data_IF_222087976487
#
_entry.id   IF_222087976487
#
_cell.length_a   1.000
_cell.length_b   1.000
_cell.length_c   1.000
_cell.angle_alpha   90.00
_cell.angle_beta   90.00
_cell.angle_gamma   90.00
#
_symmetry.space_group_name_H-M   'P 1'
#
loop_
_entity.id
_entity.type
_entity.pdbx_description
1 polymer ?
#
# COMPACT_ATOMS: atom_id res chain seq x y z
N UNK A 1 2.34 -58.19 -18.88
CA UNK A 1 2.59 -58.44 -17.76
C UNK A 1 1.61 -57.07 -17.32
N UNK A 2 0.47 -57.53 -17.14
CA UNK A 2 -0.38 -57.51 -16.32
C UNK A 2 -1.17 -56.37 -15.80
N UNK A 3 -2.11 -56.00 -16.74
CA UNK A 3 -2.82 -54.87 -16.59
C UNK A 3 -4.64 -55.53 -16.24
N UNK A 4 -5.87 -54.89 -15.99
CA UNK A 4 -7.04 -55.12 -15.61
C UNK A 4 -7.22 -55.39 -14.09
N UNK A 5 -8.05 -54.22 -13.21
CA UNK A 5 -9.55 -54.26 -13.98
C UNK A 5 -10.81 -53.34 -12.85
N UNK A 6 -11.65 -52.82 -13.24
CA UNK A 6 -12.81 -52.59 -12.45
C UNK A 6 -14.11 -53.20 -12.19
N UNK A 7 -14.63 -52.71 -10.61
CA UNK A 7 -15.56 -53.12 -10.34
C UNK A 7 -16.39 -54.51 -9.69
N UNK A 8 -17.86 -54.79 -9.87
CA UNK A 8 -18.00 -53.86 -8.16
C UNK A 8 -19.16 -55.10 -7.48
N UNK A 9 -19.85 -54.92 -6.32
CA UNK A 9 -20.76 -54.84 -5.65
C UNK A 9 -21.18 -56.35 -4.91
N UNK A 10 -21.72 -56.91 -3.56
CA UNK A 10 -22.82 -57.09 -3.33
C UNK A 10 -22.90 -56.71 -1.76
N UNK A 11 -23.44 -56.42 -0.88
CA UNK A 11 -24.80 -56.46 -0.48
C UNK A 11 -25.71 -57.50 0.31
N UNK A 12 -25.93 -56.81 1.04
CA UNK A 12 -27.43 -57.58 2.10
C UNK A 12 -26.94 -58.77 3.24
N UNK A 13 -27.26 -58.31 4.75
CA UNK A 13 -27.63 -59.16 5.94
C UNK A 13 -27.56 -58.61 6.60
N UNK A 14 -27.94 -57.91 7.93
CA UNK A 14 -29.07 -58.05 8.40
C UNK A 14 -29.71 -56.99 9.41
N UNK A 15 -31.04 -56.27 8.50
CA UNK A 15 -31.68 -55.65 9.44
C UNK A 15 -32.47 -56.64 10.59
N UNK A 16 -32.57 -56.46 11.58
CA UNK A 16 -33.42 -56.66 12.82
C UNK A 16 -32.88 -56.64 14.12
N UNK A 17 -34.03 -56.35 14.63
CA UNK A 17 -33.77 -56.19 16.40
C UNK A 17 -32.78 -55.63 16.72
N UNK A 18 -33.62 -53.80 17.43
CA UNK A 18 -33.38 -53.52 18.73
C UNK A 18 -34.39 -52.47 19.10
N UNK A 19 -35.96 -52.75 19.28
CA UNK A 19 -36.85 -52.13 20.37
C UNK A 19 -36.24 -51.29 21.34
N UNK A 20 -35.63 -50.13 21.37
CA UNK A 20 -35.54 -49.43 22.79
C UNK A 20 -35.06 -48.32 23.43
N UNK A 21 -36.19 -47.09 23.76
CA UNK A 21 -36.33 -46.01 24.38
C UNK A 21 -35.31 -45.25 23.77
N UNK A 22 -35.86 -43.83 23.13
CA UNK A 22 -35.98 -42.47 22.80
C UNK A 22 -36.44 -41.65 24.40
N UNK A 23 -35.30 -40.99 25.19
CA UNK A 23 -36.26 -40.22 26.23
C UNK A 23 -36.71 -38.66 25.30
N UNK A 24 -38.09 -38.07 25.21
CA UNK A 24 -38.61 -37.49 24.71
C UNK A 24 -38.61 -36.05 25.43
N UNK A 25 -37.83 -35.33 25.43
CA UNK A 25 -37.90 -33.84 25.50
C UNK A 25 -38.80 -33.09 25.19
N UNK A 26 -39.59 -32.97 26.22
CA UNK A 26 -40.90 -32.09 25.72
C UNK A 26 -40.64 -30.91 26.71
N UNK A 27 -40.47 -29.79 25.80
CA UNK A 27 -40.81 -28.04 25.90
C UNK A 27 -42.00 -27.95 26.35
N UNK A 28 -41.86 -26.88 27.46
CA UNK A 28 -43.86 -26.85 27.95
C UNK A 28 -44.06 -25.40 26.93
N UNK A 29 -45.16 -25.99 26.55
CA UNK A 29 -46.11 -25.22 25.74
C UNK A 29 -46.43 -23.28 26.01
N UNK A 30 -45.88 -23.09 27.13
CA UNK A 30 -45.78 -21.56 27.53
C UNK A 30 -44.81 -20.81 27.14
N UNK A 31 -43.36 -21.26 26.63
CA UNK A 31 -42.60 -20.89 25.79
C UNK A 31 -42.88 -20.27 24.48
N UNK A 32 -43.62 -21.08 23.95
CA UNK A 32 -43.91 -20.69 22.27
C UNK A 32 -44.96 -20.05 22.35
N UNK A 33 -44.74 -18.34 22.89
CA UNK A 33 -45.31 -17.34 22.37
C UNK A 33 -45.01 -15.95 22.50
N UNK A 34 -43.67 -15.86 22.21
CA UNK A 34 -42.83 -14.71 22.08
C UNK A 34 -41.98 -15.09 20.85
N UNK A 35 -42.61 -15.18 19.57
CA UNK A 35 -41.34 -15.28 18.00
C UNK A 35 -42.66 -15.28 17.27
N UNK A 36 -43.80 -14.76 17.27
CA UNK A 36 -44.59 -13.85 15.76
C UNK A 36 -44.41 -12.60 15.66
N UNK A 37 -43.62 -12.16 14.95
CA UNK A 37 -43.83 -10.67 14.99
C UNK A 37 -44.14 -10.42 13.35
N UNK A 38 -45.47 -10.94 13.15
CA UNK A 38 -46.51 -10.33 11.90
C UNK A 38 -46.64 -8.85 12.10
N UNK A 39 -45.75 -7.88 11.22
CA UNK A 39 -45.88 -6.39 11.63
C UNK A 39 -47.41 -5.93 11.42
N UNK A 40 -47.64 -5.56 11.98
CA UNK A 40 -49.16 -4.66 12.11
C UNK A 40 -49.58 -3.76 11.40
N UNK A 41 -50.96 -3.26 10.78
CA UNK A 41 -51.06 -2.81 9.75
C UNK A 41 -50.68 -1.63 9.68
N UNK A 42 -50.34 -0.99 10.72
CA UNK A 42 -49.47 0.39 11.04
C UNK A 42 -48.07 0.74 10.69
N UNK A 43 -47.80 -0.58 10.76
CA UNK A 43 -45.94 -0.70 10.27
C UNK A 43 -45.70 -1.00 9.07
N UNK A 44 -46.88 -1.61 8.11
CA UNK A 44 -46.83 -1.34 6.83
C UNK A 44 -47.15 -0.22 6.02
N UNK A 45 -48.22 0.47 6.78
CA UNK A 45 -48.49 1.85 6.42
C UNK A 45 -47.56 2.62 6.44
N UNK A 46 -46.36 2.77 7.72
CA UNK A 46 -45.92 3.87 7.65
C UNK A 46 -44.14 3.61 7.25
N UNK A 47 -44.02 2.26 6.34
CA UNK A 47 -43.12 1.90 5.33
C UNK A 47 -43.73 2.14 4.41
N UNK A 48 -44.70 1.75 3.98
CA UNK A 48 -45.15 2.41 2.45
C UNK A 48 -45.09 4.01 2.43
N UNK A 49 -45.10 4.78 3.07
CA UNK A 49 -45.55 6.17 3.47
C UNK A 49 -44.05 6.64 3.71
N UNK A 50 -42.98 5.71 3.99
CA UNK A 50 -41.91 6.13 4.38
C UNK A 50 -40.69 5.96 2.66
N UNK A 51 -41.59 4.99 2.35
CA UNK A 51 -40.82 4.37 0.58
C UNK A 51 -41.28 5.29 0.06
N UNK A 52 -42.57 5.86 -0.42
CA UNK A 52 -42.72 6.83 -0.87
C UNK A 52 -42.38 8.29 -1.08
N UNK A 53 -42.05 8.65 0.32
CA UNK A 53 -41.39 9.71 0.55
C UNK A 53 -39.64 9.58 0.25
N UNK A 54 -39.01 8.80 0.39
CA UNK A 54 -37.83 8.68 -0.32
C UNK A 54 -37.81 8.02 -1.34
N UNK A 55 -38.54 8.02 -1.82
CA UNK A 55 -38.94 7.45 -3.65
C UNK A 55 -39.27 8.66 -4.41
N UNK A 56 -39.94 9.73 -3.51
CA UNK A 56 -40.08 11.44 -3.57
C UNK A 56 -38.67 12.12 -3.84
N UNK A 57 -38.08 11.79 -2.65
CA UNK A 57 -36.72 12.78 -2.71
C UNK A 57 -36.04 12.54 -3.82
N UNK A 58 -35.86 11.38 -4.28
CA UNK A 58 -35.32 10.72 -5.44
C UNK A 58 -35.51 11.14 -6.91
N UNK A 59 -36.62 11.18 -7.22
CA UNK A 59 -37.15 11.25 -8.51
C UNK A 59 -36.85 13.00 -9.00
N UNK A 60 -36.57 14.05 -8.01
CA UNK A 60 -36.34 15.55 -7.62
C UNK A 60 -35.01 15.98 -8.80
N UNK A 61 -33.66 14.85 -8.37
CA UNK A 61 -32.92 14.95 -8.80
C UNK A 61 -32.18 14.61 -10.39
N UNK A 62 -33.14 13.68 -11.07
CA UNK A 62 -32.76 13.29 -12.73
C UNK A 62 -33.56 14.32 -13.47
N UNK A 63 -32.66 15.30 -13.09
CA UNK A 63 -33.39 16.37 -14.30
C UNK A 63 -33.36 15.34 -15.93
N UNK A 64 -34.48 15.50 -16.60
CA UNK A 64 -34.80 14.97 -17.96
C UNK A 64 -33.67 15.55 -19.23
N UNK A 65 -33.46 14.70 -19.92
CA UNK A 65 -32.20 14.74 -21.06
C UNK A 65 -32.49 15.84 -21.85
N UNK A 66 -33.60 17.21 -21.45
CA UNK A 66 -33.77 18.04 -22.55
C UNK A 66 -33.40 19.55 -22.10
N UNK A 67 -32.68 19.45 -21.28
CA UNK A 67 -31.56 20.97 -21.09
C UNK A 67 -30.39 20.92 -21.83
N UNK A 68 -29.72 21.51 -22.60
CA UNK A 68 -28.93 22.25 -23.32
C UNK A 68 -27.56 21.74 -22.36
N UNK A 69 -27.29 20.98 -22.12
CA UNK A 69 -25.89 20.88 -20.65
C UNK A 69 -24.84 21.91 -21.03
N UNK A 70 -24.54 22.90 -19.87
CA UNK A 70 -23.40 23.65 -19.49
C UNK A 70 -22.40 23.30 -19.82
N UNK A 71 -21.29 23.70 -20.45
CA UNK A 71 -19.91 22.89 -20.72
C UNK A 71 -19.11 22.62 -19.42
N UNK A 72 -19.80 23.53 -17.93
CA UNK A 72 -19.06 23.18 -16.65
C UNK A 72 -19.84 21.90 -16.26
N UNK A 73 -20.70 21.57 -16.67
CA UNK A 73 -21.68 20.21 -16.30
C UNK A 73 -20.95 18.94 -17.42
N UNK A 74 -21.32 19.20 -18.60
CA UNK A 74 -20.35 18.46 -19.63
C UNK A 74 -18.97 17.92 -18.83
N UNK A 75 -17.80 18.74 -18.50
CA UNK A 75 -16.83 18.75 -17.92
C UNK A 75 -16.85 17.80 -16.68
N UNK A 76 -17.89 18.19 -16.04
CA UNK A 76 -17.74 17.49 -14.43
C UNK A 76 -18.22 16.03 -14.24
N UNK A 77 -18.90 15.56 -15.63
CA UNK A 77 -19.26 14.77 -15.93
C UNK A 77 -18.09 13.60 -16.19
N UNK A 78 -17.21 14.29 -17.32
CA UNK A 78 -15.90 13.61 -17.85
C UNK A 78 -15.34 13.49 -16.40
N UNK A 79 -14.93 14.06 -16.18
CA UNK A 79 -14.27 14.31 -14.60
C UNK A 79 -14.64 13.03 -13.62
N UNK A 80 -15.68 13.06 -13.83
CA UNK A 80 -16.57 11.95 -13.04
C UNK A 80 -16.13 10.58 -13.48
N UNK A 81 -16.54 10.41 -14.67
CA UNK A 81 -16.03 8.89 -15.43
C UNK A 81 -14.87 8.57 -15.23
N UNK A 82 -13.58 9.77 -15.58
CA UNK A 82 -12.19 9.50 -15.98
C UNK A 82 -11.73 9.17 -14.46
N UNK A 83 -12.18 9.18 -12.98
CA UNK A 83 -11.84 9.78 -11.73
C UNK A 83 -10.92 10.77 -11.45
N UNK A 84 -11.13 11.49 -12.26
CA UNK A 84 -9.91 12.51 -12.13
C UNK A 84 -8.83 13.21 -11.29
N UNK A 85 -9.32 13.15 -9.63
CA UNK A 85 -8.70 13.24 -8.88
C UNK A 85 -7.82 11.97 -8.03
N UNK A 86 -8.35 10.54 -8.73
CA UNK A 86 -7.45 9.43 -8.64
C UNK A 86 -6.44 9.35 -9.76
N UNK A 87 -6.89 9.49 -11.13
CA UNK A 87 -6.04 9.53 -11.92
C UNK A 87 -5.20 10.65 -11.50
N UNK A 88 -5.09 11.54 -11.19
CA UNK A 88 -3.67 12.66 -10.83
C UNK A 88 -2.67 11.76 -9.96
N UNK A 89 -2.97 10.90 -8.63
CA UNK A 89 -2.05 10.33 -8.10
C UNK A 89 -1.65 9.00 -9.16
N UNK A 90 -2.04 8.62 -9.78
CA UNK A 90 -1.79 7.29 -11.35
C UNK A 90 -0.40 8.39 -11.64
N UNK A 91 -1.48 9.50 -12.46
CA UNK A 91 0.18 10.39 -13.22
C UNK A 91 0.81 11.14 -12.19
N UNK A 92 1.14 10.95 -10.55
CA UNK A 92 2.21 11.58 -9.75
C UNK A 92 3.01 10.49 -9.50
N UNK A 93 2.45 9.10 -9.44
CA UNK A 93 3.29 7.82 -9.34
C UNK A 93 4.08 7.56 -10.63
N UNK A 94 3.47 7.92 -12.12
CA UNK A 94 4.15 7.93 -13.22
C UNK A 94 5.26 8.81 -13.31
N UNK A 95 5.33 9.93 -12.90
CA UNK A 95 6.11 10.94 -12.63
C UNK A 95 6.97 10.62 -12.26
N UNK A 96 6.88 10.41 -10.86
CA UNK A 96 7.96 9.64 -9.65
C UNK A 96 8.66 8.58 -9.94
N UNK A 97 8.75 7.79 -10.86
CA UNK A 97 9.07 6.47 -11.74
C UNK A 97 10.11 7.37 -12.93
N UNK A 98 9.45 8.15 -13.28
CA UNK A 98 10.37 8.80 -14.52
C UNK A 98 11.42 9.86 -13.78
N UNK A 99 10.94 10.42 -13.05
CA UNK A 99 12.03 11.26 -12.05
C UNK A 99 13.17 10.92 -11.28
N UNK A 100 12.98 9.22 -10.65
CA UNK A 100 13.75 8.33 -10.37
C UNK A 100 14.85 8.18 -11.16
N UNK A 101 14.76 8.06 -12.62
CA UNK A 101 15.72 7.34 -13.48
C UNK A 101 17.02 8.45 -14.06
N UNK A 102 16.64 9.65 -13.34
CA UNK A 102 18.05 10.64 -13.01
C UNK A 102 18.06 11.19 -14.14
N UNK A 103 19.37 11.92 -14.53
CA UNK A 103 20.24 12.40 -15.75
C UNK A 103 19.40 13.59 -16.56
N UNK A 104 19.61 14.00 -17.86
CA UNK A 104 18.89 15.46 -18.80
C UNK A 104 17.38 14.84 -18.97
N UNK A 105 16.55 15.74 -18.38
CA UNK A 105 15.15 15.42 -18.44
C UNK A 105 14.55 15.70 -19.80
N UNK A 106 14.19 15.26 -20.43
CA UNK A 106 13.26 15.33 -22.15
C UNK A 106 11.98 15.83 -21.32
N UNK A 107 11.99 16.86 -21.28
CA UNK A 107 10.32 17.80 -21.07
C UNK A 107 9.22 17.40 -21.99
N UNK A 108 9.71 17.02 -23.57
CA UNK A 108 8.79 16.47 -23.98
C UNK A 108 8.30 14.88 -23.76
N UNK A 109 8.84 14.13 -23.54
CA UNK A 109 9.07 12.41 -23.15
C UNK A 109 8.16 12.56 -21.89
N UNK A 110 8.64 13.28 -21.01
CA UNK A 110 7.49 13.52 -19.88
C UNK A 110 6.65 14.05 -19.75
N UNK A 111 6.34 14.72 -20.83
CA UNK A 111 4.67 15.80 -21.21
C UNK A 111 3.76 14.32 -21.89
N UNK A 112 4.75 13.68 -22.72
CA UNK A 112 3.61 12.38 -23.57
C UNK A 112 3.43 11.45 -21.90
N UNK A 113 4.42 10.93 -21.62
CA UNK A 113 4.39 10.03 -20.52
C UNK A 113 3.12 10.27 -19.53
N UNK A 114 3.16 11.73 -19.34
CA UNK A 114 2.32 12.31 -18.60
C UNK A 114 0.90 11.94 -18.91
N UNK A 115 0.96 13.19 -20.16
CA UNK A 115 -0.65 13.05 -20.82
C UNK A 115 -1.38 11.51 -21.39
N UNK A 116 -0.38 11.11 -21.51
CA UNK A 116 -0.32 9.33 -21.91
C UNK A 116 -1.04 8.79 -20.85
N UNK A 117 -0.32 8.45 -19.57
CA UNK A 117 -1.09 7.67 -18.36
C UNK A 117 -2.22 8.67 -18.27
N UNK A 118 -2.39 9.68 -18.26
CA UNK A 118 -3.60 10.38 -17.53
C UNK A 118 -4.68 9.87 -18.37
N UNK A 119 -4.79 9.63 -19.87
CA UNK A 119 -6.01 9.11 -20.89
C UNK A 119 -5.73 7.85 -20.91
N UNK A 120 -4.57 6.74 -20.34
CA UNK A 120 -5.19 5.29 -20.07
C UNK A 120 -5.90 5.73 -18.53
N UNK A 121 -5.49 6.02 -17.65
CA UNK A 121 -5.95 6.23 -16.31
C UNK A 121 -7.76 6.33 -16.38
N UNK A 122 -8.13 7.54 -17.86
CA UNK A 122 -9.35 7.54 -17.40
C UNK A 122 -10.03 6.56 -17.98
N UNK A 123 -9.40 6.45 -19.37
CA UNK A 123 -9.91 4.88 -20.42
C UNK A 123 -10.57 4.02 -19.47
N UNK A 124 -9.37 2.92 -18.69
CA UNK A 124 -9.71 2.36 -18.18
C UNK A 124 -10.86 2.20 -16.71
N UNK A 125 -10.75 3.97 -16.39
CA UNK A 125 -11.92 3.75 -15.30
C UNK A 125 -13.20 4.23 -15.87
N UNK A 126 -12.64 4.69 -17.39
CA UNK A 126 -14.62 4.95 -18.28
C UNK A 126 -14.79 3.31 -17.99
N UNK A 127 -13.89 2.29 -18.57
CA UNK A 127 -14.41 0.71 -18.87
C UNK A 127 -14.80 0.20 -17.97
N UNK A 128 -14.15 0.50 -16.80
CA UNK A 128 -14.47 -0.24 -15.32
C UNK A 128 -16.24 0.41 -15.15
N UNK A 129 -16.06 1.44 -15.16
CA UNK A 129 -17.62 1.92 -14.95
C UNK A 129 -18.58 1.76 -15.39
N UNK A 130 -17.89 1.55 -16.87
CA UNK A 130 -19.48 0.67 -18.20
C UNK A 130 -19.82 -0.99 -17.68
N UNK A 131 -18.40 -1.55 -16.69
CA UNK A 131 -18.85 -2.85 -16.29
C UNK A 131 -19.52 -2.82 -14.97
N UNK A 132 -19.65 -1.99 -14.22
CA UNK A 132 -20.29 -2.01 -12.56
C UNK A 132 -21.42 -1.25 -12.80
N UNK A 133 -22.05 -0.58 -13.67
CA UNK A 133 -23.50 0.50 -13.77
C UNK A 133 -24.25 -0.46 -13.06
N UNK A 134 -24.89 -1.69 -13.03
CA UNK A 134 -25.86 -2.19 -11.87
C UNK A 134 -25.23 -2.91 -10.34
N UNK A 135 -23.50 -2.96 -10.36
CA UNK A 135 -23.02 -3.01 -8.86
C UNK A 135 -23.30 -1.52 -8.28
N UNK A 136 -22.81 -0.59 -8.96
CA UNK A 136 -22.60 0.59 -8.53
C UNK A 136 -24.11 1.69 -8.17
N UNK A 137 -25.22 0.89 -8.83
CA UNK A 137 -26.70 1.37 -8.60
C UNK A 137 -27.08 0.75 -6.99
N UNK A 138 -26.37 -0.18 -6.53
CA UNK A 138 -26.87 -0.89 -5.45
C UNK A 138 -26.33 -0.32 -4.33
N UNK A 139 -25.36 0.32 -4.27
CA UNK A 139 -23.91 0.51 -3.22
C UNK A 139 -24.55 2.78 -2.94
N UNK A 140 -24.51 3.08 -1.70
CA UNK A 140 -24.98 4.54 -1.72
C UNK A 140 -23.90 5.15 -1.88
N UNK A 141 -22.86 4.82 -1.94
CA UNK A 141 -21.36 5.61 -2.10
C UNK A 141 -21.20 5.96 -3.71
N UNK A 142 -21.98 5.34 -4.83
CA UNK A 142 -21.82 5.39 -6.13
C UNK A 142 -23.06 5.41 -6.73
N UNK A 143 -24.23 4.88 -6.77
CA UNK A 143 -25.38 4.99 -7.43
C UNK A 143 -25.44 6.44 -8.26
N UNK A 144 -25.12 7.59 -7.24
CA UNK A 144 -24.80 8.87 -8.45
C UNK A 144 -23.60 8.88 -9.46
N UNK A 145 -22.95 7.71 -9.50
CA UNK A 145 -22.23 7.84 -10.49
C UNK A 145 -22.47 8.49 -12.19
N UNK A 146 -21.99 8.92 -13.02
CA UNK A 146 -23.19 8.86 -14.44
C UNK A 146 -23.17 7.70 -15.59
N UNK A 147 -23.04 7.00 -15.37
CA UNK A 147 -23.79 5.64 -15.52
C UNK A 147 -24.86 4.91 -14.98
N UNK A 148 -24.91 4.86 -13.44
CA UNK A 148 -25.75 3.94 -12.77
C UNK A 148 -26.92 5.48 -12.71
N UNK A 149 -26.60 6.41 -12.93
CA UNK A 149 -27.76 7.77 -12.43
C UNK A 149 -28.21 7.95 -13.72
N UNK A 150 -27.70 7.33 -15.10
CA UNK A 150 -28.54 7.87 -16.42
C UNK A 150 -27.71 9.27 -17.07
N UNK A 151 -26.72 10.12 -16.41
CA UNK A 151 -26.44 11.45 -17.00
C UNK A 151 -25.32 11.11 -18.59
N UNK A 152 -24.94 9.88 -18.67
CA UNK A 152 -24.32 9.53 -19.40
C UNK A 152 -24.86 7.90 -20.08
N UNK A 153 -24.66 7.63 -21.49
CA UNK A 153 -25.33 6.66 -22.22
C UNK A 153 -24.14 5.58 -22.17
N UNK A 154 -24.54 4.51 -22.00
CA UNK A 154 -23.12 3.49 -22.21
C UNK A 154 -22.43 3.08 -23.35
N UNK A 155 -23.17 3.40 -24.33
CA UNK A 155 -22.41 3.26 -25.49
C UNK A 155 -21.75 4.71 -26.24
N UNK A 156 -22.08 5.26 -25.32
CA UNK A 156 -20.70 6.72 -25.59
C UNK A 156 -19.83 6.87 -24.66
N UNK A 157 -20.14 6.20 -23.09
CA UNK A 157 -19.02 6.02 -22.41
C UNK A 157 -17.94 4.80 -23.13
N UNK A 158 -18.39 3.99 -23.62
CA UNK A 158 -17.49 3.37 -24.27
C UNK A 158 -16.69 3.98 -25.35
N UNK A 159 -17.70 4.48 -26.28
CA UNK A 159 -16.82 5.43 -27.62
C UNK A 159 -15.76 5.94 -26.73
N UNK A 160 -15.98 6.88 -25.80
CA UNK A 160 -15.08 7.40 -25.06
C UNK A 160 -13.97 6.98 -24.71
N UNK A 161 -14.21 5.69 -24.09
CA UNK A 161 -13.38 4.94 -23.01
C UNK A 161 -12.25 4.53 -24.27
N UNK A 162 -12.54 4.05 -25.73
CA UNK A 162 -12.07 3.77 -26.52
C UNK A 162 -10.96 4.66 -27.09
N UNK A 163 -12.11 6.19 -27.75
CA UNK A 163 -10.82 6.89 -28.00
C UNK A 163 -9.98 7.18 -27.39
N UNK A 164 -10.33 7.17 -25.98
CA UNK A 164 -9.07 7.92 -24.54
C UNK A 164 -7.96 6.94 -24.50
N UNK A 165 -8.28 5.44 -24.66
CA UNK A 165 -7.28 4.22 -25.06
C UNK A 165 -6.11 4.45 -26.22
N UNK A 166 -7.09 4.63 -27.74
CA UNK A 166 -6.42 4.98 -28.30
C UNK A 166 -5.75 6.15 -28.76
N UNK A 167 -6.04 7.35 -27.78
CA UNK A 167 -5.08 8.30 -28.29
C UNK A 167 -4.26 8.13 -26.96
N UNK A 168 -4.21 7.78 -25.72
CA UNK A 168 -2.96 6.83 -24.97
C UNK A 168 -2.17 6.62 -25.72
N UNK A 169 -2.26 5.35 -26.51
CA UNK A 169 -1.43 4.06 -26.77
C UNK A 169 -0.68 5.15 -28.01
N UNK A 170 -1.33 6.08 -28.81
CA UNK A 170 -0.66 6.47 -29.68
C UNK A 170 0.62 7.92 -29.36
N UNK A 171 -0.30 8.52 -28.07
CA UNK A 171 0.61 9.33 -27.50
C UNK A 171 2.11 8.92 -26.80
N UNK A 172 2.15 7.61 -25.99
CA UNK A 172 3.03 6.81 -25.45
C UNK A 172 3.66 6.30 -26.45
N UNK A 173 3.27 5.89 -27.62
CA UNK A 173 4.34 5.30 -28.86
C UNK A 173 4.69 6.50 -29.87
N UNK A 174 4.44 7.46 -29.83
CA UNK A 174 5.37 8.45 -30.12
C UNK A 174 5.99 9.70 -29.58
N UNK A 175 5.37 9.87 -28.27
CA UNK A 175 6.56 10.15 -27.24
C UNK A 175 7.36 9.62 -26.08
N UNK A 176 7.07 8.44 -26.31
CA UNK A 176 8.13 7.83 -25.24
C UNK A 176 8.79 6.51 -26.15
N UNK A 177 7.71 5.38 -25.93
CA UNK A 177 8.31 4.31 -26.73
C UNK A 177 7.14 3.36 -27.26
N UNK A 178 7.19 2.58 -28.03
CA UNK A 178 6.17 0.87 -28.20
C UNK A 178 6.54 0.19 -27.14
N UNK A 179 7.50 0.06 -26.09
CA UNK A 179 7.59 -0.26 -25.06
C UNK A 179 6.40 0.21 -24.00
N UNK A 180 6.74 1.56 -24.09
CA UNK A 180 5.57 2.24 -22.76
C UNK A 180 4.55 2.23 -23.28
N UNK A 181 4.15 2.39 -24.48
CA UNK A 181 2.93 2.25 -25.20
C UNK A 181 2.03 0.63 -24.89
N UNK A 182 3.02 0.00 -25.20
CA UNK A 182 2.64 -1.57 -24.85
C UNK A 182 1.88 -1.76 -23.90
N UNK A 183 2.38 -1.28 -22.38
CA UNK A 183 2.95 -1.17 -20.91
C UNK A 183 1.16 -0.90 -20.66
N UNK A 184 1.53 0.65 -21.41
CA UNK A 184 0.09 1.45 -21.22
C UNK A 184 -1.36 0.49 -21.62
N UNK A 185 -1.30 -0.04 -23.05
CA UNK A 185 -2.44 -0.64 -23.65
C UNK A 185 -2.58 -1.66 -22.15
N UNK A 186 -1.59 -2.40 -22.27
CA UNK A 186 -1.48 -3.87 -21.56
C UNK A 186 -2.40 -3.35 -20.12
N UNK A 187 -1.84 -2.47 -18.86
CA UNK A 187 -2.64 -2.00 -18.17
C UNK A 187 -4.01 -1.66 -17.97
N UNK A 188 -4.72 -1.11 -19.03
CA UNK A 188 -6.23 -0.59 -19.69
C UNK A 188 -6.58 -1.91 -19.40
N UNK A 189 -6.51 -2.82 -20.48
CA UNK A 189 -6.56 -4.25 -20.29
C UNK A 189 -6.70 -5.02 -19.29
N UNK A 190 -5.74 -5.17 -18.63
CA UNK A 190 -5.45 -5.78 -17.13
C UNK A 190 -6.64 -5.33 -16.06
N UNK A 191 -6.63 -4.03 -15.89
CA UNK A 191 -7.64 -3.72 -15.02
C UNK A 191 -9.13 -4.16 -15.05
N UNK A 192 -9.44 -3.27 -16.64
CA UNK A 192 -10.61 -3.79 -17.34
C UNK A 192 -11.56 -5.06 -17.57
N UNK A 193 -10.66 -5.55 -17.45
CA UNK A 193 -10.86 -7.11 -18.36
C UNK A 193 -10.23 -8.00 -16.95
N UNK A 194 -9.65 -8.01 -16.57
CA UNK A 194 -9.12 -9.41 -15.19
C UNK A 194 -9.46 -8.61 -14.02
N UNK A 195 -9.02 -7.25 -13.70
CA UNK A 195 -9.08 -7.24 -12.23
C UNK A 195 -10.73 -6.67 -12.15
N UNK A 196 -11.56 -5.80 -12.93
CA UNK A 196 -13.11 -5.55 -13.03
C UNK A 196 -13.89 -6.35 -12.62
N UNK A 197 -13.90 -7.58 -13.22
CA UNK A 197 -14.55 -9.08 -13.42
C UNK A 197 -14.09 -9.56 -11.66
N UNK A 198 -13.04 -9.34 -11.57
CA UNK A 198 -12.48 -10.27 -10.37
C UNK A 198 -13.02 -10.41 -9.27
N UNK A 199 -13.02 -8.80 -9.20
CA UNK A 199 -13.80 -8.15 -7.51
C UNK A 199 -15.42 -8.88 -7.27
N UNK A 200 -15.77 -9.47 -7.89
CA UNK A 200 -17.47 -10.37 -8.03
C UNK A 200 -16.80 -11.64 -7.75
N UNK A 201 -16.10 -12.57 -7.95
CA UNK A 201 -15.54 -13.43 -8.15
C UNK A 201 -14.27 -14.39 -7.15
N UNK A 202 -13.87 -13.87 -6.67
CA UNK A 202 -12.49 -13.45 -5.43
C UNK A 202 -12.28 -12.93 -4.78
N UNK A 203 -11.58 -12.96 -3.44
CA UNK A 203 -10.82 -12.19 -3.02
C UNK A 203 -9.52 -11.38 -2.95
N UNK A 204 -8.81 -12.65 -4.39
CA UNK A 204 -7.70 -12.40 -4.92
C UNK A 204 -7.70 -10.94 -6.27
N UNK A 205 -9.19 -10.69 -6.18
CA UNK A 205 -9.52 -9.12 -6.74
C UNK A 205 -8.24 -7.65 -6.37
N UNK A 206 -8.08 -7.81 -4.75
CA UNK A 206 -7.11 -6.58 -4.25
C UNK A 206 -5.61 -6.86 -4.57
N UNK A 207 -5.06 -8.37 -4.85
CA UNK A 207 -3.37 -8.47 -5.31
C UNK A 207 -3.60 -8.04 -7.00
N UNK A 208 -4.75 -8.30 -7.65
CA UNK A 208 -4.42 -8.54 -9.15
C UNK A 208 -4.52 -6.97 -9.18
N UNK A 209 -5.45 -6.00 -8.56
CA UNK A 209 -5.71 -4.64 -8.72
C UNK A 209 -4.57 -3.58 -8.38
N UNK A 210 -3.37 -4.54 -7.59
CA UNK A 210 -2.04 -3.95 -6.81
C UNK A 210 -1.37 -3.92 -7.57
N UNK A 211 -0.89 -5.05 -9.29
CA UNK A 211 -0.33 -5.48 -10.05
C UNK A 211 -0.76 -3.97 -10.70
N UNK A 212 -1.84 -4.06 -11.37
CA UNK A 212 -2.47 -2.76 -12.13
C UNK A 212 -1.91 -1.08 -11.33
N UNK A 213 -1.57 -1.29 -10.23
CA UNK A 213 -1.58 -0.23 -9.22
C UNK A 213 0.28 0.10 -9.57
N UNK A 214 0.95 -0.68 -9.40
CA UNK A 214 2.38 -1.17 -9.48
C UNK A 214 3.12 -0.61 -11.13
N UNK A 215 1.86 -0.85 -12.20
CA UNK A 215 2.73 -0.79 -13.43
C UNK A 215 3.04 0.94 -13.87
N UNK A 216 1.94 2.01 -13.64
CA UNK A 216 2.58 2.89 -13.63
C UNK A 216 3.94 3.79 -13.53
N UNK A 217 4.16 3.80 -12.39
CA UNK A 217 6.05 4.06 -11.73
C UNK A 217 6.86 3.41 -13.28
N UNK A 218 6.58 2.11 -13.19
CA UNK A 218 7.46 1.47 -14.18
C UNK A 218 7.25 1.77 -15.54
N UNK A 219 6.03 2.26 -15.94
CA UNK A 219 5.93 3.18 -17.24
C UNK A 219 6.46 4.70 -16.94
N UNK A 220 6.98 4.97 -16.03
CA UNK A 220 7.72 6.54 -15.94
C UNK A 220 9.07 6.02 -15.99
N UNK A 221 9.41 5.29 -15.45
CA UNK A 221 10.67 4.85 -15.67
C UNK A 221 11.22 4.14 -17.13
N UNK A 222 10.22 3.69 -17.47
CA UNK A 222 10.94 2.88 -19.19
C UNK A 222 10.47 3.85 -20.13
N UNK A 223 9.79 5.08 -19.67
CA UNK A 223 9.63 6.18 -20.15
C UNK A 223 10.52 7.12 -20.37
N UNK A 224 11.61 6.90 -19.24
CA UNK A 224 12.93 8.08 -19.32
C UNK A 224 14.09 7.03 -19.78
N UNK A 225 14.20 5.92 -19.36
CA UNK A 225 15.30 4.92 -19.75
C UNK A 225 15.27 3.81 -21.03
N UNK A 226 13.83 3.99 -21.49
CA UNK A 226 13.54 2.44 -22.44
C UNK A 226 13.52 1.49 -21.88
N UNK A 227 14.15 0.89 -20.71
CA UNK A 227 13.78 -0.62 -19.71
C UNK A 227 13.21 -0.35 -18.70
N UNK A 228 13.00 -1.83 -18.87
CA UNK A 228 11.64 -1.87 -17.71
C UNK A 228 13.04 -2.55 -16.26
N UNK A 229 12.93 -3.73 -16.38
CA UNK A 229 13.94 -4.68 -15.50
C UNK A 229 14.98 -4.13 -14.77
N UNK A 230 15.36 -2.81 -14.21
CA UNK A 230 16.06 -1.98 -13.46
C UNK A 230 15.47 -2.46 -12.27
N UNK A 231 16.29 -2.88 -10.76
CA UNK A 231 16.50 -2.48 -9.82
C UNK A 231 15.32 -1.55 -9.11
N UNK A 232 15.30 -0.48 -9.35
CA UNK A 232 14.96 0.98 -9.21
C UNK A 232 13.62 0.66 -9.58
N UNK A 233 13.23 0.48 -10.52
CA UNK A 233 11.85 0.37 -11.35
C UNK A 233 11.04 -0.28 -10.70
N UNK A 234 11.80 -1.77 -10.29
CA UNK A 234 11.15 -3.02 -9.65
C UNK A 234 10.68 -2.82 -8.04
N UNK A 235 11.96 -1.78 -7.32
CA UNK A 235 12.05 -0.82 -6.07
C UNK A 235 10.26 -0.20 -5.89
N UNK A 236 10.16 0.39 -6.57
CA UNK A 236 8.79 1.50 -7.01
C UNK A 236 7.73 0.48 -7.52
N UNK A 237 7.67 -0.59 -8.12
CA UNK A 237 6.61 -1.23 -8.41
C UNK A 237 5.91 -1.97 -7.00
N UNK A 238 6.75 -2.32 -6.40
CA UNK A 238 6.97 -3.09 -5.28
C UNK A 238 6.51 -2.42 -3.99
N UNK A 239 7.12 -1.08 -3.78
CA UNK A 239 6.16 0.09 -3.07
C UNK A 239 5.00 0.40 -3.27
N UNK A 240 4.57 0.49 -4.56
CA UNK A 240 3.29 0.85 -4.66
C UNK A 240 2.10 -0.66 -4.97
N UNK A 241 2.97 -1.52 -5.17
CA UNK A 241 2.34 -2.91 -4.83
C UNK A 241 1.92 -2.94 -3.40
N UNK A 242 2.73 -2.67 -2.46
CA UNK A 242 2.53 -3.25 -1.04
C UNK A 242 1.89 -1.75 -0.80
N UNK A 243 2.16 -0.96 -0.89
CA UNK A 243 1.81 0.45 -0.48
C UNK A 243 -0.47 0.68 -0.40
N UNK A 244 -1.06 -0.14 -1.39
CA UNK A 244 -2.01 0.02 -1.33
C UNK A 244 -3.03 -1.05 -0.65
N UNK A 245 -2.15 -1.97 -0.43
CA UNK A 245 -2.54 -3.26 0.56
C UNK A 245 -3.54 -3.02 1.91
N UNK A 246 -2.55 -1.95 2.95
CA UNK A 246 -3.21 -1.12 3.72
C UNK A 246 -3.97 -0.07 3.56
N UNK A 247 -3.62 0.45 2.62
CA UNK A 247 -4.84 1.48 1.95
C UNK A 247 -6.58 0.35 2.06
N UNK A 248 -6.37 -0.54 0.82
CA UNK A 248 -7.48 -0.81 0.80
C UNK A 248 -7.97 -1.76 1.93
N UNK A 249 -7.36 -3.02 2.92
CA UNK A 249 -8.04 -3.48 3.16
C UNK A 249 -8.84 -2.54 4.78
N UNK A 250 -8.14 -1.40 5.24
CA UNK A 250 -8.71 -0.27 6.04
C UNK A 250 -10.47 0.30 5.34
N UNK A 251 -10.09 0.52 3.91
CA UNK A 251 -11.16 0.90 3.51
C UNK A 251 -12.42 0.01 3.18
N UNK A 252 -12.23 -1.21 2.81
CA UNK A 252 -12.89 -2.29 2.48
C UNK A 252 -13.52 -2.66 3.86
N UNK A 253 -12.72 -2.86 4.90
CA UNK A 253 -13.38 -2.94 6.24
C UNK A 253 -14.69 -2.11 6.68
N UNK A 254 -14.24 -0.73 6.50
CA UNK A 254 -14.78 0.72 6.63
C UNK A 254 -16.35 0.46 6.02
N UNK A 255 -16.38 -0.14 4.70
CA UNK A 255 -17.21 -0.25 3.45
C UNK A 255 -18.22 -1.16 3.31
N UNK A 256 -17.33 -2.49 4.23
CA UNK A 256 -17.88 -4.00 4.01
C UNK A 256 -19.53 -4.10 3.77
N UNK A 257 -20.09 -3.47 4.52
CA UNK A 257 -21.86 -3.18 4.63
C UNK A 257 -22.29 -3.41 2.70
N UNK A 258 -21.25 -2.01 2.12
CA UNK A 258 -21.42 -1.42 1.16
C UNK A 258 -20.70 -2.58 -0.24
N UNK A 259 -19.56 -2.84 0.21
CA UNK A 259 -19.34 -3.56 -0.90
C UNK A 259 -20.36 -5.44 -0.83
N UNK A 260 -20.92 -5.61 0.40
CA UNK A 260 -21.64 -6.81 0.58
C UNK A 260 -22.95 -6.47 -0.38
N UNK A 261 -23.31 -4.93 -0.24
CA UNK A 261 -25.09 -5.09 -1.20
C UNK A 261 -24.84 -4.93 -2.60
N UNK A 262 -23.14 -4.20 -2.90
CA UNK A 262 -22.87 -4.67 -4.59
C UNK A 262 -22.50 -5.98 -4.90
N UNK A 263 -22.56 -6.68 -3.89
CA UNK A 263 -22.03 -8.71 -4.30
C UNK A 263 -20.92 -8.59 -4.27
N UNK A 264 -20.43 -7.97 -3.87
CA UNK A 264 -18.42 -7.78 -4.11
C UNK A 264 -17.87 -9.15 -2.86
N UNK A 265 -16.90 -9.64 -3.40
CA UNK A 265 -15.82 -10.46 -3.17
C UNK A 265 -14.74 -10.11 -2.32
N UNK A 266 -14.94 -8.79 -1.62
CA UNK A 266 -13.97 -8.45 -0.92
C UNK A 266 -13.51 -9.47 0.78
N UNK A 267 -12.12 -9.24 1.09
CA UNK A 267 -11.77 -10.38 2.71
C UNK A 267 -12.22 -9.18 3.37
N UNK A 268 -13.09 -8.13 3.19
CA UNK A 268 -13.89 -7.68 4.74
C UNK A 268 -14.71 -8.48 4.77
N UNK A 269 -15.78 -8.91 3.09
CA UNK A 269 -16.83 -8.73 3.38
C UNK A 269 -16.79 -10.71 4.06
N UNK A 270 -15.91 -11.14 3.57
CA UNK A 270 -15.81 -12.57 4.49
C UNK A 270 -14.64 -12.88 5.88
N UNK A 271 -15.27 -11.25 6.55
CA UNK A 271 -14.24 -11.46 7.64
C UNK A 271 -14.87 -10.54 8.89
N UNK A 272 -16.72 -11.23 9.48
CA UNK A 272 -16.54 -10.59 10.65
C UNK A 272 -16.26 -10.21 12.04
N UNK A 273 -14.83 -10.75 11.77
CA UNK A 273 -14.28 -10.03 12.97
C UNK A 273 -13.10 -9.25 12.85
N UNK A 274 -12.89 -8.88 12.03
CA UNK A 274 -11.68 -7.93 10.63
C UNK A 274 -10.49 -8.02 10.88
N UNK A 275 -10.50 -9.18 11.93
CA UNK A 275 -8.97 -10.00 11.83
C UNK A 275 -8.19 -10.67 10.96
N UNK A 276 -8.55 -10.83 9.80
CA UNK A 276 -7.84 -10.92 8.50
C UNK A 276 -7.48 -9.62 7.46
N UNK A 277 -8.36 -8.93 7.81
CA UNK A 277 -8.03 -7.77 7.02
C UNK A 277 -7.33 -6.56 7.66
N UNK A 278 -7.00 -6.44 9.14
CA UNK A 278 -6.09 -6.17 9.94
C UNK A 278 -4.50 -6.21 9.54
N UNK A 279 -4.55 -8.12 9.96
CA UNK A 279 -3.89 -9.24 9.86
C UNK A 279 -2.97 -8.52 8.61
N UNK A 280 -3.42 -8.82 7.67
CA UNK A 280 -3.63 -8.62 5.93
C UNK A 280 -2.92 -7.08 5.85
N UNK A 281 -3.22 -5.86 6.44
CA UNK A 281 -2.70 -4.35 6.62
C UNK A 281 -1.46 -4.19 7.51
N UNK A 282 -1.41 -5.07 8.32
CA UNK A 282 -0.04 -5.20 9.15
C UNK A 282 1.28 -5.38 8.69
N UNK A 283 0.76 -6.85 8.11
CA UNK A 283 1.74 -7.92 7.21
C UNK A 283 2.65 -7.01 5.86
N UNK A 284 1.52 -6.33 4.74
CA UNK A 284 1.95 -5.37 4.23
C UNK A 284 2.98 -3.63 4.38
N UNK A 285 2.56 -3.34 5.78
CA UNK A 285 3.14 -2.63 6.52
C UNK A 285 4.46 -2.67 6.61
N UNK A 286 4.57 -3.82 7.35
CA UNK A 286 6.06 -4.79 7.62
C UNK A 286 6.50 -4.87 6.34
N UNK A 287 6.00 -5.51 5.08
CA UNK A 287 7.03 -5.38 3.81
C UNK A 287 7.28 -3.72 2.99
N UNK A 288 6.48 -2.70 3.28
CA UNK A 288 6.57 -1.52 3.13
C UNK A 288 8.02 -1.11 3.85
N UNK A 289 8.06 -1.15 5.04
CA UNK A 289 8.82 -1.02 6.25
C UNK A 289 10.67 -1.43 5.84
N UNK A 290 10.57 -2.70 5.19
CA UNK A 290 11.64 -3.16 4.70
C UNK A 290 12.50 -2.12 3.32
N UNK A 291 11.35 -1.65 2.66
CA UNK A 291 11.92 -1.00 1.11
C UNK A 291 12.38 0.43 1.39
N UNK A 292 13.11 1.55 2.91
CA UNK A 292 13.83 2.40 2.51
C UNK A 292 15.41 2.04 2.88
N UNK A 293 15.44 0.13 3.37
CA UNK A 293 16.31 -0.17 3.76
C UNK A 293 17.01 -0.79 2.79
N UNK A 294 16.48 -1.50 1.91
CA UNK A 294 16.56 -2.64 0.54
C UNK A 294 17.00 -1.52 -0.39
N UNK A 295 16.07 -0.65 -0.81
CA UNK A 295 16.71 1.08 -1.24
C UNK A 295 18.22 1.54 -1.12
N UNK A 296 18.28 1.47 0.40
CA UNK A 296 19.67 1.93 0.54
C UNK A 296 20.91 1.48 0.65
N UNK A 297 20.69 -0.29 0.54
CA UNK A 297 21.60 -1.01 0.73
C UNK A 297 21.81 -1.67 -0.88
N UNK A 298 20.48 -1.32 -2.10
CA UNK A 298 21.20 -1.21 -3.47
C UNK A 298 21.62 -0.54 -4.40
N UNK A 299 22.00 0.54 -3.14
CA UNK A 299 22.89 1.79 -3.80
C UNK A 299 21.51 2.84 -4.86
N UNK A 300 20.55 2.04 -4.58
CA UNK A 300 19.66 2.96 -5.24
C UNK A 300 19.15 4.50 -4.97
N UNK A 301 18.97 4.21 -3.56
CA UNK A 301 18.94 6.00 -2.98
C UNK A 301 19.51 5.89 -1.52
N UNK A 302 19.96 7.24 -1.11
CA UNK A 302 21.00 7.93 -0.20
C UNK A 302 20.59 7.04 1.57
N UNK A 303 21.62 6.73 2.00
CA UNK A 303 21.26 6.09 3.71
C UNK A 303 19.91 7.15 4.40
N UNK A 304 20.14 8.81 3.66
CA UNK A 304 19.02 9.26 4.62
C UNK A 304 17.82 8.87 3.90
N UNK A 305 16.98 8.32 2.93
CA UNK A 305 15.93 7.59 2.92
C UNK A 305 15.50 6.69 3.66
N UNK A 306 16.52 5.76 3.97
CA UNK A 306 16.44 4.68 4.76
C UNK A 306 16.04 5.26 6.37
N UNK A 307 16.94 6.34 6.99
CA UNK A 307 16.56 6.58 8.53
C UNK A 307 15.20 7.45 8.31
N UNK A 308 14.97 8.65 7.32
CA UNK A 308 13.68 9.37 6.97
C UNK A 308 12.19 8.28 6.89
N UNK A 309 12.47 6.76 6.13
CA UNK A 309 11.60 6.36 5.22
C UNK A 309 10.89 5.32 5.96
N UNK A 310 12.28 4.63 7.71
CA UNK A 310 12.28 4.04 8.72
C UNK A 310 11.18 4.49 9.76
N UNK A 311 11.20 6.17 9.66
CA UNK A 311 10.09 6.90 11.09
C UNK A 311 9.26 6.98 10.51
N UNK A 312 8.63 7.10 8.96
CA UNK A 312 7.73 7.02 8.34
C UNK A 312 6.64 5.82 8.46
N UNK A 313 7.33 4.98 8.14
CA UNK A 313 7.02 3.67 8.42
C UNK A 313 6.85 2.60 9.63
N UNK A 314 7.37 3.40 10.73
CA UNK A 314 7.17 2.80 12.21
C UNK A 314 5.92 3.48 12.63
N UNK A 315 5.73 4.57 11.87
CA UNK A 315 4.27 5.54 12.39
C UNK A 315 3.17 4.25 11.63
N UNK A 316 3.44 4.62 10.13
CA UNK A 316 2.63 3.45 9.55
C UNK A 316 1.74 1.93 10.21
N UNK A 317 3.17 1.34 10.51
CA UNK A 317 3.27 0.20 11.35
C UNK A 317 2.82 0.04 12.65
N UNK A 318 3.17 1.26 13.39
CA UNK A 318 2.51 1.52 14.73
C UNK A 318 0.96 1.28 14.88
N UNK A 319 0.26 2.37 13.81
CA UNK A 319 -1.18 2.21 13.36
C UNK A 319 -2.19 1.22 12.98
N UNK A 320 -1.48 0.50 12.11
CA UNK A 320 -1.85 -1.51 11.66
C UNK A 320 -1.54 -1.88 12.44
N UNK A 321 -0.78 -2.20 13.58
CA UNK A 321 -0.53 -2.84 14.76
C UNK A 321 -2.08 -2.47 15.41
N UNK A 322 -1.95 -1.01 15.87
CA UNK A 322 -3.61 -0.59 16.73
C UNK A 322 -4.84 -1.23 15.96
N UNK A 323 -4.54 -1.50 14.85
CA UNK A 323 -6.06 -1.94 13.82
C UNK A 323 -6.02 -3.51 13.82
N UNK A 324 -4.70 -4.04 14.37
CA UNK A 324 -4.77 -5.74 14.28
C UNK A 324 -5.27 -5.84 15.62
N UNK A 325 -4.78 -4.46 16.69
CA UNK A 325 -4.92 -5.26 18.13
C UNK A 325 -6.34 -5.37 18.26
N UNK A 326 -7.15 -4.10 17.79
CA UNK A 326 -8.67 -3.45 17.76
C UNK A 326 -9.36 -3.47 16.54
N UNK A 327 -9.74 -4.58 15.57
CA UNK A 327 -10.06 -4.10 14.49
C UNK A 327 -11.39 -3.49 14.34
N UNK A 328 -11.41 -2.27 14.28
CA UNK A 328 -12.91 -1.22 14.09
C UNK A 328 -12.54 -0.08 13.34
N UNK A 329 -13.94 0.36 12.80
CA UNK A 329 -13.99 1.73 11.68
C UNK A 329 -13.28 2.47 12.64
N UNK A 330 -12.87 2.97 13.53
CA UNK A 330 -11.79 4.03 13.69
C UNK A 330 -10.71 3.50 13.63
N UNK A 331 -10.25 2.60 13.95
CA UNK A 331 -8.34 1.99 13.91
C UNK A 331 -8.32 1.94 12.53
N UNK A 332 -9.39 1.39 11.71
CA UNK A 332 -9.23 1.24 9.99
C UNK A 332 -9.21 2.70 9.60
N UNK A 333 -9.95 3.42 9.92
CA UNK A 333 -9.89 4.90 9.31
C UNK A 333 -8.38 5.60 9.59
N UNK A 334 -7.62 5.33 10.59
CA UNK A 334 -6.33 6.09 10.78
C UNK A 334 -5.52 5.39 9.64
N UNK A 335 -5.67 4.15 9.50
CA UNK A 335 -4.57 3.44 8.76
C UNK A 335 -4.67 3.86 7.45
N UNK A 336 -6.22 3.98 6.93
CA UNK A 336 -7.04 4.28 5.90
C UNK A 336 -6.52 6.03 5.93
N UNK A 337 -6.60 6.84 6.31
CA UNK A 337 -5.95 8.45 6.20
C UNK A 337 -4.02 8.23 6.26
N UNK A 338 -3.78 7.58 7.15
CA UNK A 338 -2.18 7.45 7.21
C UNK A 338 -1.44 7.33 5.82
N UNK A 339 -1.86 6.27 4.67
CA UNK A 339 -2.16 5.94 4.11
C UNK A 339 -1.99 6.77 2.69
N UNK A 340 -2.93 7.59 2.82
CA UNK A 340 -2.67 9.00 1.99
C UNK A 340 -2.01 9.77 1.62
N UNK A 341 -1.27 9.83 3.37
CA UNK A 341 -0.17 11.31 2.74
C UNK A 341 1.05 10.05 2.77
N UNK A 342 1.02 8.97 3.02
CA UNK A 342 2.41 8.00 3.32
C UNK A 342 2.98 8.12 1.71
N UNK A 343 1.85 8.21 0.44
CA UNK A 343 2.42 7.52 -0.49
C UNK A 343 3.29 9.27 -1.28
N UNK A 344 2.30 10.38 -0.98
CA UNK A 344 3.14 11.33 -1.82
C UNK A 344 4.11 11.19 -0.84
N UNK A 345 4.70 11.42 0.53
CA UNK A 345 5.91 11.28 1.48
C UNK A 345 6.51 10.81 0.83
N UNK A 346 6.88 9.21 0.99
CA UNK A 346 7.61 8.06 0.46
C UNK A 346 8.11 8.48 -0.69
N UNK A 347 7.04 8.85 -1.35
CA UNK A 347 7.77 8.32 -3.07
C UNK A 347 8.91 10.27 -3.33
N UNK A 348 8.08 11.02 -3.01
CA UNK A 348 9.27 12.10 -2.94
C UNK A 348 10.10 12.58 -2.23
N UNK A 349 10.30 11.56 -1.08
CA UNK A 349 11.47 11.32 -0.30
C UNK A 349 12.41 10.40 -1.20
N UNK A 350 12.04 9.22 -1.79
CA UNK A 350 12.74 8.27 -2.73
C UNK A 350 13.28 8.77 -4.13
N UNK A 351 12.49 9.96 -4.49
CA UNK A 351 13.27 10.68 -5.63
C UNK A 351 14.08 11.34 -4.96
N UNK A 352 14.04 12.39 -4.13
CA UNK A 352 15.01 13.31 -3.59
C UNK A 352 16.53 12.68 -3.37
N UNK A 353 16.32 11.32 -2.54
CA UNK A 353 17.27 10.80 -2.22
C UNK A 353 17.80 10.13 -3.39
N UNK A 354 17.66 10.09 -4.64
CA UNK A 354 17.75 9.20 -5.53
C UNK A 354 19.51 9.35 -5.66
N UNK A 355 19.84 7.99 -6.16
CA UNK A 355 21.49 8.31 -6.39
C UNK A 355 21.66 8.72 -7.70
N UNK A 356 20.48 8.29 -8.74
CA UNK A 356 20.76 8.10 -10.08
C UNK A 356 20.65 10.28 -10.35
N UNK A 357 20.88 11.04 -9.52
CA UNK A 357 20.65 12.24 -9.91
C UNK A 357 22.03 12.88 -10.05
N UNK A 358 22.84 11.99 -9.10
CA UNK A 358 24.33 12.06 -9.29
C UNK A 358 25.48 12.12 -10.19
N UNK A 359 26.19 12.83 -10.32
CA UNK A 359 26.81 13.24 -11.63
C UNK A 359 28.14 12.04 -10.90
N UNK A 360 28.85 11.40 -12.24
CA UNK A 360 30.05 10.00 -12.31
C UNK A 360 31.00 10.67 -11.52
N UNK A 361 31.27 11.59 -11.47
CA UNK A 361 32.61 12.34 -10.34
C UNK A 361 32.21 12.47 -8.92
N UNK A 362 30.79 12.74 -8.70
CA UNK A 362 30.05 12.85 -7.32
C UNK A 362 30.48 11.10 -6.45
N UNK A 363 29.73 10.39 -7.51
CA UNK A 363 29.82 8.70 -7.27
C UNK A 363 31.00 8.79 -7.07
N UNK A 364 31.70 8.47 -7.43
CA UNK A 364 32.92 7.90 -7.43
C UNK A 364 34.00 9.08 -6.21
N UNK A 365 33.27 10.62 -5.63
CA UNK A 365 34.03 10.77 -5.01
C UNK A 365 33.21 9.95 -3.70
N UNK A 366 31.81 9.89 -3.53
CA UNK A 366 31.39 9.03 -2.46
C UNK A 366 31.87 8.07 -2.12
N UNK A 367 32.20 7.22 -3.35
CA UNK A 367 32.80 5.70 -3.20
C UNK A 367 34.34 5.78 -2.53
N UNK A 368 34.91 7.00 -2.28
CA UNK A 368 36.60 7.19 -2.33
C UNK A 368 36.20 7.75 -0.68
N UNK A 369 34.85 8.65 -0.56
CA UNK A 369 34.18 9.04 1.16
C UNK A 369 34.20 7.84 1.74
N UNK A 370 33.40 6.24 0.85
CA UNK A 370 32.98 5.34 2.09
C UNK A 370 33.96 3.90 1.73
N UNK A 371 35.27 4.75 2.19
CA UNK A 371 36.61 3.81 2.36
C UNK A 371 35.96 2.80 3.20
N UNK A 372 35.69 3.40 4.51
CA UNK A 372 34.67 2.49 5.49
C UNK A 372 33.49 1.18 5.18
N UNK A 373 33.23 2.00 4.13
CA UNK A 373 31.96 0.51 3.30
C UNK A 373 32.68 -0.37 3.31
N UNK A 374 33.24 -0.75 2.45
CA UNK A 374 34.92 -1.48 1.81
C UNK A 374 35.55 -2.30 2.40
N UNK A 375 36.08 -1.42 3.53
CA UNK A 375 36.67 -2.04 5.06
C UNK A 375 35.37 -2.96 5.60
N UNK A 376 34.57 -2.26 5.87
CA UNK A 376 33.06 -3.75 6.50
C UNK A 376 33.03 -4.75 5.45
N UNK A 377 33.04 -4.36 4.49
CA UNK A 377 32.00 -5.36 3.54
C UNK A 377 33.40 -6.20 3.18
N UNK A 378 34.65 -6.24 2.93
CA UNK A 378 36.43 -6.65 2.83
C UNK A 378 36.78 -7.93 4.17
N UNK A 379 35.59 -7.41 5.13
CA UNK A 379 35.76 -8.29 6.91
C UNK A 379 34.54 -9.05 6.68
N UNK A 380 33.45 -9.11 6.21
CA UNK A 380 32.62 -9.98 5.92
C UNK A 380 32.93 -10.67 4.93
N UNK A 381 33.58 -10.34 3.66
CA UNK A 381 33.78 -11.58 2.51
C UNK A 381 35.10 -11.91 3.70
N UNK A 382 35.93 -12.06 4.27
CA UNK A 382 36.85 -13.23 4.97
C UNK A 382 36.64 -13.88 5.72
N UNK A 383 34.82 -13.61 6.19
CA UNK A 383 34.26 -14.19 7.13
C UNK A 383 33.87 -15.37 6.37
N UNK A 384 33.54 -15.60 5.27
CA UNK A 384 33.28 -16.68 4.56
C UNK A 384 34.35 -17.31 4.00
N UNK A 385 35.49 -17.26 3.75
CA UNK A 385 36.58 -18.19 3.36
C UNK A 385 37.18 -18.65 4.72
N UNK A 386 36.65 -18.93 5.62
CA UNK A 386 37.00 -19.92 7.15
C UNK A 386 36.15 -21.04 7.01
N UNK A 387 36.40 -22.25 6.94
CA UNK A 387 36.15 -23.66 6.88
C UNK A 387 34.35 -24.14 7.16
N UNK A 388 34.55 -25.11 6.02
CA UNK A 388 33.29 -26.00 6.13
C UNK A 388 32.93 -26.84 6.92
N UNK A 389 33.22 -26.57 8.21
CA UNK A 389 33.30 -27.74 9.11
C UNK A 389 33.48 -27.80 9.97
N UNK A 390 32.69 -26.96 10.98
CA UNK A 390 32.52 -26.87 12.55
C UNK A 390 30.72 -26.97 12.85
N UNK A 391 30.83 -28.04 13.93
CA UNK A 391 29.75 -28.67 14.64
C UNK A 391 29.23 -26.86 15.10
N UNK A 392 27.73 -26.97 15.13
CA UNK A 392 26.99 -25.80 15.59
C UNK A 392 26.25 -26.34 17.52
N UNK A 393 27.40 -25.44 18.23
CA UNK A 393 26.44 -25.65 19.38
C UNK A 393 25.56 -24.71 20.17
N UNK A 394 24.82 -24.85 20.53
CA UNK A 394 23.76 -23.85 20.99
C UNK A 394 24.02 -22.44 22.08
N UNK A 395 25.42 -22.83 22.16
CA UNK A 395 26.29 -21.97 23.49
C UNK A 395 26.87 -20.71 22.56
N UNK A 396 27.23 -21.30 21.61
CA UNK A 396 27.85 -19.75 20.38
C UNK A 396 26.95 -18.67 19.80
N UNK A 397 25.56 -19.08 19.41
CA UNK A 397 24.49 -18.25 18.78
C UNK A 397 24.45 -16.80 20.44
N UNK A 398 24.01 -17.20 21.12
CA UNK A 398 24.09 -15.99 22.08
C UNK A 398 25.57 -15.57 22.59
N UNK A 399 26.55 -16.19 22.49
CA UNK A 399 27.68 -15.29 22.58
C UNK A 399 28.33 -14.93 21.69
N UNK A 400 28.06 -14.59 20.72
CA UNK A 400 28.38 -14.67 18.82
C UNK A 400 27.27 -13.03 18.88
N UNK A 401 25.77 -13.13 19.37
CA UNK A 401 25.18 -11.79 19.25
C UNK A 401 25.17 -10.93 20.40
N UNK A 402 25.88 -11.44 21.53
CA UNK A 402 26.43 -10.75 22.52
C UNK A 402 27.83 -9.88 21.82
N UNK A 403 28.68 -10.69 21.41
CA UNK A 403 30.00 -10.40 20.68
C UNK A 403 29.78 -9.02 19.47
N UNK A 404 28.60 -9.32 19.25
CA UNK A 404 28.17 -8.67 17.61
C UNK A 404 27.45 -7.55 18.36
N UNK A 405 26.49 -7.37 19.08
CA UNK A 405 25.81 -6.39 20.18
C UNK A 405 27.20 -5.26 20.87
N UNK A 406 28.20 -5.85 21.80
CA UNK A 406 29.04 -5.66 21.64
C UNK A 406 30.67 -4.81 20.96
N UNK A 407 30.17 -5.21 19.48
CA UNK A 407 30.53 -4.80 18.64
C UNK A 407 30.11 -3.36 17.99
N UNK A 408 28.86 -3.25 17.93
CA UNK A 408 27.86 -2.42 17.23
C UNK A 408 28.30 -1.24 18.16
N UNK A 409 27.83 -1.78 19.61
CA UNK A 409 28.18 -0.59 20.97
C UNK A 409 29.78 -0.02 21.00
N UNK A 410 30.59 -0.36 20.42
CA UNK A 410 32.19 -0.07 20.28
C UNK A 410 32.26 0.33 19.12
N UNK A 411 31.70 0.53 17.85
CA UNK A 411 31.48 1.57 16.80
C UNK A 411 30.25 2.65 17.12
N UNK A 412 29.76 2.54 17.92
CA UNK A 412 29.04 3.34 18.23
C UNK A 412 29.73 4.23 19.63
N UNK A 413 30.13 4.10 20.21
CA UNK A 413 31.00 5.03 20.72
C UNK A 413 31.99 5.66 20.32
N UNK A 414 32.44 5.88 18.82
CA UNK A 414 33.28 6.31 17.77
C UNK A 414 32.66 7.35 17.05
N UNK A 415 30.95 7.46 17.01
CA UNK A 415 30.20 8.19 16.69
C UNK A 415 29.25 8.88 17.94
N UNK A 416 30.18 9.71 18.75
CA UNK A 416 29.90 10.57 19.71
C UNK A 416 29.91 12.39 18.15
N UNK A 417 28.47 12.66 18.45
CA UNK A 417 27.28 13.30 17.71
C UNK A 417 28.21 14.73 17.91
N UNK A 418 28.17 14.65 18.77
CA UNK A 418 29.17 16.25 19.53
C UNK A 418 30.06 16.90 18.99
N UNK A 419 31.05 16.00 18.61
CA UNK A 419 32.02 16.20 17.64
C UNK A 419 31.93 16.48 16.69
N UNK A 420 30.90 15.76 15.41
CA UNK A 420 30.52 16.22 14.00
C UNK A 420 29.53 18.11 14.14
N UNK A 421 28.99 17.95 15.29
CA UNK A 421 28.17 19.07 15.97
C UNK A 421 28.84 20.53 16.20
N UNK A 422 30.10 20.46 16.82
CA UNK A 422 30.57 21.36 17.47
C UNK A 422 32.61 21.33 17.02
N UNK A 423 32.81 20.55 15.83
CA UNK A 423 33.97 21.07 15.14
C UNK A 423 35.27 21.99 16.19
N UNK A 424 35.78 20.71 16.75
CA UNK A 424 37.14 20.60 17.04
C UNK A 424 38.05 20.23 16.64
N UNK A 425 38.99 21.24 16.25
CA UNK A 425 40.52 20.71 15.66
C UNK A 425 41.41 20.28 16.88
N UNK A 426 42.34 19.15 16.79
CA UNK A 426 43.58 18.94 17.21
C UNK A 426 43.41 17.83 18.43
N UNK A 427 43.02 16.81 18.37
CA UNK A 427 43.72 15.56 18.58
C UNK A 427 44.64 15.22 19.47
N UNK A 428 43.99 15.85 20.95
CA UNK A 428 44.61 15.08 22.09
C UNK A 428 43.69 15.29 23.10
N UNK A 429 43.02 13.52 23.40
CA UNK A 429 42.14 12.75 24.37
C UNK A 429 42.75 11.57 25.65
N UNK A 430 42.56 12.04 26.87
CA UNK A 430 43.25 11.07 27.93
C UNK A 430 41.62 11.00 28.05
N UNK A 431 41.09 9.28 28.11
CA UNK A 431 40.32 9.06 28.18
C UNK A 431 39.89 8.76 29.95
N UNK A 432 38.78 8.91 30.69
CA UNK A 432 38.06 8.67 31.80
C UNK A 432 37.11 7.37 31.51
N UNK A 433 37.17 6.31 32.16
CA UNK A 433 36.49 5.10 31.82
C UNK A 433 35.08 5.18 32.53
N UNK A 434 34.72 5.91 33.19
CA UNK A 434 33.72 5.48 34.15
C UNK A 434 32.44 6.44 33.83
N UNK A 435 32.33 6.89 32.63
CA UNK A 435 31.01 7.46 32.07
C UNK A 435 30.16 7.13 30.98
N UNK A 436 29.26 6.44 31.29
CA UNK A 436 28.24 5.76 30.30
C UNK A 436 27.95 6.14 28.59
N UNK A 437 28.13 7.10 28.44
CA UNK A 437 27.09 8.54 27.35
C UNK A 437 28.44 9.18 26.43
N UNK A 438 29.60 9.10 26.85
CA UNK A 438 30.58 10.02 25.87
C UNK A 438 31.90 10.30 27.08
N UNK A 439 32.97 9.98 26.26
CA UNK A 439 34.38 10.37 26.97
C UNK A 439 35.30 11.61 26.76
N UNK A 440 34.17 12.49 26.77
CA UNK A 440 35.14 14.02 27.31
C UNK A 440 35.22 14.88 28.88
N UNK A 441 36.62 15.11 28.51
CA UNK A 441 36.96 15.77 30.01
C UNK A 441 36.25 17.02 29.69
N UNK A 442 35.09 17.87 30.26
CA UNK A 442 34.66 19.30 30.37
C UNK A 442 35.77 19.75 30.65
N UNK A 443 36.30 20.69 29.82
CA UNK A 443 37.14 21.68 30.12
C UNK A 443 37.38 22.92 31.24
N UNK A 444 38.06 23.11 31.64
CA UNK A 444 38.11 23.89 33.46
C UNK A 444 36.57 24.65 33.37
N UNK A 445 36.69 25.42 32.18
CA UNK A 445 35.29 26.68 32.61
C UNK A 445 33.93 26.31 32.49
N UNK A 446 33.74 24.93 31.91
CA UNK A 446 32.50 24.35 32.29
C UNK A 446 32.42 23.44 33.44
N UNK A 447 33.65 23.24 34.00
CA UNK A 447 33.21 22.59 35.82
C UNK A 447 32.93 24.18 36.73
N UNK A 448 33.23 24.95 36.27
CA UNK A 448 32.80 25.98 36.64
C UNK A 448 31.14 26.65 36.55
N UNK A 449 31.77 26.64 35.35
CA UNK A 449 29.21 26.85 35.19
C UNK A 449 28.68 25.67 36.05
N UNK A 450 29.21 24.46 35.83
CA UNK A 450 28.42 23.48 36.85
C UNK A 450 28.68 23.26 38.52
N UNK A 451 29.32 23.91 38.41
CA UNK A 451 29.75 23.94 40.05
C UNK A 451 29.13 25.68 40.44
N UNK A 452 28.89 26.43 40.17
CA UNK A 452 27.84 27.52 40.12
C UNK A 452 26.63 27.29 40.00
N UNK A 453 26.08 26.58 39.18
CA UNK A 453 24.55 26.01 38.58
C UNK A 453 24.16 24.65 40.03
N UNK A 454 25.20 23.95 40.26
CA UNK A 454 25.33 22.93 41.61
C UNK A 454 25.02 24.05 42.89
N UNK A 455 25.65 25.30 43.54
CA UNK A 455 25.61 26.15 43.90
C UNK A 455 24.50 26.72 44.34
N UNK A 456 23.91 27.25 42.89
CA UNK A 456 22.49 27.71 42.86
C UNK A 456 21.37 27.14 43.29
N UNK A 457 21.79 25.74 42.91
CA UNK A 457 20.83 24.54 43.28
C UNK A 457 20.64 24.22 44.87
N UNK A 458 21.87 24.59 45.32
CA UNK A 458 21.58 24.58 46.77
C UNK A 458 21.53 25.50 47.87
N UNK A 459 21.31 26.66 47.33
CA UNK A 459 20.53 27.95 48.42
C UNK A 459 19.06 28.39 47.67
N UNK A 460 18.51 27.26 46.99
CA UNK A 460 16.85 27.79 46.97
C UNK A 460 16.25 26.20 47.46
N UNK A 461 16.68 25.52 48.26
CA UNK A 461 16.30 24.73 49.80
C UNK A 461 16.70 25.08 50.91
#
# INVERSE_FOLDING_TARGET
MLTLAAAPRARAALLATSHGRRPTFRVPSHVIRVLSTRPTAEVAAATSTKATATAAIDAADVAPLTQGMTLKERLTIYSQLGKSRLSALVVMTTGAGFLMAGGPISWSTFAAATVGTSLAAVSANTFNQCWEVELDAKMQRTHRRPLPSGRITRPHALAFGAATATASTAILAAGCSPLVASLGAFNIGLYSLVYTPMKMKSEWNTWMGSIVGAIPPVMGWAAATGTVLAPEAALHAYLLYCWQMPHFFALSWRSRKDYGRGGYQMVACNDPTGSRSAALALRYSYYMGAIPIVAALTDATSYMFAVEGTVVNAYTIYLAHKFYAKPNNATAQKVFLASLWYLPVIMGCMVLHSQQWMDDEEVEAKKEANVWREAFLGEVENFQSQDPSAHLDESSMSSWLVSKVRAVRHSLRDFCIHESLWGVKDGQHQADESNVLCPVHVGHQAKETVAITAQASRKDM
#
